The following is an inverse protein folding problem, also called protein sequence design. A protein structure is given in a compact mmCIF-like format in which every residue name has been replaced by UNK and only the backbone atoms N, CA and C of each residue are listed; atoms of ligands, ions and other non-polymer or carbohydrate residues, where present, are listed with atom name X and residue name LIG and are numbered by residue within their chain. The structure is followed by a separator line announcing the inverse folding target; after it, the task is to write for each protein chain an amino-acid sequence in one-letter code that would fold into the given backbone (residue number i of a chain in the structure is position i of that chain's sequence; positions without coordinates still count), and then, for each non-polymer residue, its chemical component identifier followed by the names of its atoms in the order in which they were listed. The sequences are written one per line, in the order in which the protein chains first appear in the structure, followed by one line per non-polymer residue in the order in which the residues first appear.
data_IF_264177009605
#
_entry.id   IF_264177009605
#
_cell.length_a   1.000
_cell.length_b   1.000
_cell.length_c   1.000
_cell.angle_alpha   90.00
_cell.angle_beta   90.00
_cell.angle_gamma   90.00
#
_symmetry.space_group_name_H-M   'P 1'
#
loop_
_entity.id
_entity.type
_entity.pdbx_description
1 polymer ?
#
# COMPACT_ATOMS: atom_id res chain seq x y z
N UNK A 1 55.99 -7.85 29.65
CA UNK A 1 54.53 -7.57 28.99
C UNK A 1 54.16 -6.06 29.46
N UNK A 2 53.50 -5.61 28.58
CA UNK A 2 53.07 -4.21 28.44
C UNK A 2 51.55 -4.79 27.58
N UNK A 3 50.64 -4.56 28.23
CA UNK A 3 48.95 -4.52 28.34
C UNK A 3 49.20 -3.23 27.65
N UNK A 4 48.78 -2.58 26.25
CA UNK A 4 48.20 -1.48 26.08
C UNK A 4 46.87 -1.53 26.20
N UNK A 5 46.37 -0.61 26.94
CA UNK A 5 44.69 0.11 27.04
C UNK A 5 44.26 0.71 25.96
N UNK A 6 43.61 0.64 24.87
CA UNK A 6 43.46 1.42 23.79
C UNK A 6 42.46 1.68 24.39
N UNK A 7 41.41 3.15 25.21
CA UNK A 7 39.99 3.99 24.78
C UNK A 7 40.00 4.39 23.80
N UNK A 8 38.89 3.68 23.34
CA UNK A 8 37.81 4.03 21.86
C UNK A 8 36.96 5.29 22.45
N UNK A 9 37.43 6.48 22.37
CA UNK A 9 36.31 7.29 22.38
C UNK A 9 35.38 7.82 21.35
N UNK A 10 34.06 6.73 21.64
CA UNK A 10 33.11 6.67 20.96
C UNK A 10 32.44 7.95 20.77
N UNK A 11 32.74 8.97 19.75
CA UNK A 11 32.21 10.53 19.20
C UNK A 11 30.71 9.75 19.04
N UNK A 12 29.79 10.97 20.69
CA UNK A 12 28.41 10.47 20.05
C UNK A 12 28.08 11.97 18.67
N UNK A 13 27.71 10.91 17.55
CA UNK A 13 27.25 12.18 16.98
C UNK A 13 25.80 12.67 17.24
N UNK A 14 25.79 13.90 17.33
CA UNK A 14 24.80 15.04 17.55
C UNK A 14 24.12 14.85 16.11
N UNK A 15 22.68 14.15 16.27
CA UNK A 15 21.69 14.64 15.52
C UNK A 15 21.27 15.99 15.66
N UNK A 16 21.99 16.82 15.23
CA UNK A 16 21.41 18.22 14.86
C UNK A 16 20.20 18.17 14.04
N UNK A 17 19.24 18.57 14.31
CA UNK A 17 17.78 19.18 13.34
C UNK A 17 18.70 19.74 12.02
N UNK A 18 18.49 19.95 11.31
CA UNK A 18 18.92 20.09 9.71
C UNK A 18 17.15 20.49 9.19
N UNK A 19 17.21 21.58 9.50
CA UNK A 19 16.34 22.01 8.48
C UNK A 19 16.84 22.39 6.82
N UNK A 20 17.05 21.01 6.46
CA UNK A 20 17.41 20.85 4.83
C UNK A 20 16.73 19.81 4.37
N UNK A 21 15.10 20.00 4.28
CA UNK A 21 13.97 19.67 3.23
C UNK A 21 14.46 20.25 2.32
N UNK A 22 15.84 18.71 1.33
CA UNK A 22 15.41 18.64 0.03
C UNK A 22 14.15 18.98 -0.94
N UNK A 23 13.90 19.39 -1.76
CA UNK A 23 12.42 19.65 -2.18
C UNK A 23 12.60 18.05 -2.91
N UNK A 24 11.31 17.58 -2.84
CA UNK A 24 10.58 16.65 -3.01
C UNK A 24 11.00 15.85 -4.48
N UNK A 25 11.99 15.16 -4.73
CA UNK A 25 11.96 15.15 -6.00
C UNK A 25 10.60 14.64 -6.89
N UNK A 26 10.93 15.32 -8.26
CA UNK A 26 9.85 14.72 -8.97
C UNK A 26 9.94 13.09 -9.33
N UNK A 27 8.66 12.33 -9.07
CA UNK A 27 8.48 11.07 -9.26
C UNK A 27 8.67 11.00 -11.25
N UNK A 28 9.47 9.76 -11.32
CA UNK A 28 9.29 9.34 -12.69
C UNK A 28 7.77 9.48 -13.45
N UNK A 29 7.99 8.97 -14.49
CA UNK A 29 6.47 9.02 -15.40
C UNK A 29 5.92 7.12 -14.90
N UNK A 30 7.00 6.18 -14.62
CA UNK A 30 6.90 4.76 -14.56
C UNK A 30 6.26 5.16 -12.74
N UNK A 31 6.73 5.77 -11.89
CA UNK A 31 6.23 6.02 -10.46
C UNK A 31 4.38 6.50 -10.64
N UNK A 32 3.82 7.88 -11.62
CA UNK A 32 3.29 8.49 -11.53
C UNK A 32 2.30 7.22 -12.10
N UNK A 33 2.47 6.90 -13.34
CA UNK A 33 1.73 5.55 -13.51
C UNK A 33 1.21 4.53 -12.93
N UNK A 34 2.33 3.76 -12.09
CA UNK A 34 1.72 3.15 -11.10
C UNK A 34 0.82 3.73 -10.15
N UNK A 35 0.85 4.77 -9.55
CA UNK A 35 0.33 5.36 -8.41
C UNK A 35 -1.32 5.90 -9.30
N UNK A 36 -1.15 6.48 -10.21
CA UNK A 36 -2.60 6.33 -10.92
C UNK A 36 -3.65 5.26 -11.47
N UNK A 37 -2.61 4.13 -11.26
CA UNK A 37 -3.45 2.90 -11.67
C UNK A 37 -3.66 2.24 -10.53
N UNK A 38 -2.92 2.77 -9.65
CA UNK A 38 -3.22 2.17 -8.02
C UNK A 38 -4.32 2.95 -6.99
N UNK A 39 -4.15 4.34 -7.41
CA UNK A 39 -5.74 5.19 -6.95
C UNK A 39 -6.74 4.45 -7.22
N UNK A 40 -7.58 4.30 -6.22
CA UNK A 40 -8.96 3.87 -6.37
C UNK A 40 -9.60 3.18 -5.64
N UNK A 41 -10.68 2.82 -5.47
CA UNK A 41 -11.93 1.74 -5.12
C UNK A 41 -11.84 0.86 -5.93
N UNK A 42 -11.10 -0.25 -5.53
CA UNK A 42 -12.23 -1.82 -6.17
C UNK A 42 -12.66 -2.42 -5.14
N UNK A 43 -13.21 -3.37 -5.79
CA UNK A 43 -14.33 -4.48 -5.23
C UNK A 43 -14.68 -5.87 -6.03
N UNK A 44 -14.22 -7.24 -5.48
CA UNK A 44 -14.49 -8.20 -5.80
C UNK A 44 -16.10 -8.72 -6.02
N UNK A 45 -16.69 -7.72 -5.99
CA UNK A 45 -18.68 -8.15 -5.99
C UNK A 45 -18.85 -8.36 -7.13
N UNK A 46 -18.32 -8.45 -8.60
CA UNK A 46 -19.01 -8.50 -9.49
C UNK A 46 -18.37 -10.29 -9.78
N UNK A 47 -17.06 -10.40 -9.44
CA UNK A 47 -16.51 -11.37 -9.29
C UNK A 47 -17.41 -12.61 -8.67
N UNK A 48 -17.64 -12.39 -7.52
CA UNK A 48 -18.61 -13.21 -6.84
C UNK A 48 -20.51 -13.38 -6.98
N UNK A 49 -20.62 -12.29 -7.41
CA UNK A 49 -22.28 -11.75 -8.23
C UNK A 49 -21.77 -13.20 -9.60
N UNK A 50 -20.98 -13.36 -10.34
CA UNK A 50 -20.87 -14.28 -11.64
C UNK A 50 -20.92 -15.37 -10.77
N UNK A 51 -19.90 -15.95 -9.99
CA UNK A 51 -19.82 -17.20 -9.26
C UNK A 51 -21.43 -17.72 -9.01
N UNK A 52 -21.87 -16.92 -8.12
CA UNK A 52 -23.26 -17.55 -7.66
C UNK A 52 -24.03 -17.42 -8.49
N UNK A 53 -24.29 -16.95 -9.79
CA UNK A 53 -24.84 -16.99 -10.80
C UNK A 53 -24.70 -18.10 -11.81
N UNK A 54 -23.13 -18.91 -11.50
CA UNK A 54 -22.95 -19.81 -12.81
C UNK A 54 -22.69 -20.74 -12.09
N UNK A 55 -22.30 -20.94 -10.65
CA UNK A 55 -22.33 -22.07 -9.72
C UNK A 55 -23.19 -22.25 -8.56
N UNK A 56 -24.11 -21.64 -8.34
CA UNK A 56 -24.94 -21.51 -7.57
C UNK A 56 -24.87 -21.34 -6.01
N UNK A 57 -23.31 -20.77 -5.83
CA UNK A 57 -22.96 -20.67 -4.32
C UNK A 57 -21.65 -19.60 -4.91
N UNK A 58 -21.24 -18.85 -4.20
CA UNK A 58 -19.83 -17.83 -4.40
C UNK A 58 -18.49 -18.96 -3.78
N UNK A 59 -17.54 -18.51 -4.39
CA UNK A 59 -16.02 -19.30 -4.12
C UNK A 59 -15.39 -18.53 -3.37
N UNK A 60 -15.84 -17.32 -3.63
CA UNK A 60 -14.95 -15.80 -3.32
C UNK A 60 -16.16 -15.15 -1.88
N UNK A 61 -15.06 -14.46 -1.11
CA UNK A 61 -16.01 -13.47 -0.21
C UNK A 61 -15.95 -11.96 -1.02
N UNK A 62 -16.79 -11.19 -0.68
CA UNK A 62 -16.71 -9.68 -1.39
C UNK A 62 -15.72 -8.61 -0.68
N UNK A 63 -14.59 -8.73 -1.10
CA UNK A 63 -13.28 -8.32 -0.70
C UNK A 63 -13.48 -6.49 -1.31
N UNK A 64 -13.56 -5.72 -0.96
CA UNK A 64 -13.15 -3.92 -1.14
C UNK A 64 -11.91 -3.43 -0.64
N UNK A 65 -11.22 -2.79 -1.39
CA UNK A 65 -10.31 -1.79 -1.09
C UNK A 65 -10.10 -0.75 -1.35
N UNK A 66 -10.12 0.42 -0.68
CA UNK A 66 -9.63 1.68 -0.94
C UNK A 66 -8.18 2.13 -0.69
N UNK A 67 -7.93 2.33 -2.00
CA UNK A 67 -6.37 3.24 -2.32
C UNK A 67 -6.66 4.16 -2.49
N UNK A 68 -5.89 5.37 -1.72
CA UNK A 68 -6.33 6.63 -1.67
C UNK A 68 -4.65 7.75 -1.82
N UNK A 69 -4.54 8.11 -2.85
CA UNK A 69 -3.30 9.45 -2.45
C UNK A 69 -3.87 10.73 -0.84
N UNK A 70 -3.25 10.27 -0.32
CA UNK A 70 -3.51 11.60 0.62
C UNK A 70 -2.20 11.93 1.08
N UNK A 71 -1.97 13.24 2.05
CA UNK A 71 -1.04 14.00 2.73
C UNK A 71 -1.01 13.57 4.62
N UNK A 72 -0.26 13.19 4.63
CA UNK A 72 0.73 13.20 6.08
C UNK A 72 1.41 13.81 6.76
N UNK A 73 0.97 14.81 7.41
CA UNK A 73 1.84 16.05 8.00
C UNK A 73 2.91 15.53 8.74
N UNK A 74 2.65 14.41 9.55
CA UNK A 74 4.08 13.71 10.17
C UNK A 74 4.99 12.98 8.75
N UNK A 75 4.60 12.84 7.93
CA UNK A 75 5.36 11.45 6.66
C UNK A 75 5.44 12.81 5.34
N UNK A 76 6.01 14.43 5.63
CA UNK A 76 5.57 15.51 4.88
C UNK A 76 6.43 15.37 3.43
N UNK A 77 7.42 14.84 3.30
CA UNK A 77 8.22 14.82 2.31
C UNK A 77 7.89 13.36 1.48
N UNK A 78 7.02 12.21 1.92
CA UNK A 78 6.80 11.06 1.32
C UNK A 78 5.84 11.19 0.19
N UNK A 79 5.55 10.30 -0.70
CA UNK A 79 4.04 9.90 -1.79
C UNK A 79 3.64 8.70 -0.37
N UNK A 80 2.65 9.33 -0.36
CA UNK A 80 1.44 8.81 1.10
C UNK A 80 0.19 8.12 0.33
N UNK A 81 -0.22 6.59 0.64
CA UNK A 81 -1.56 6.63 0.50
C UNK A 81 -2.31 6.27 1.53
N UNK A 82 -3.23 6.41 2.13
CA UNK A 82 -4.22 5.57 2.74
C UNK A 82 -5.07 3.87 2.10
N UNK A 83 -4.65 3.08 2.86
CA UNK A 83 -5.42 1.61 2.19
C UNK A 83 -6.46 1.42 3.42
N UNK A 84 -7.60 1.38 3.09
CA UNK A 84 -8.22 0.29 3.62
C UNK A 84 -9.35 -0.74 2.93
N UNK A 85 -8.87 -1.96 3.43
CA UNK A 85 -9.65 -3.22 3.07
C UNK A 85 -10.99 -3.58 4.08
N UNK A 86 -11.59 -3.87 3.61
CA UNK A 86 -12.88 -4.72 4.14
C UNK A 86 -13.06 -6.22 3.51
N UNK A 87 -13.72 -7.35 4.32
CA UNK A 87 -14.42 -8.43 3.73
C UNK A 87 -15.33 -8.47 4.59
N UNK A 88 -16.49 -8.85 3.23
CA UNK A 88 -17.82 -9.00 3.82
C UNK A 88 -18.33 -7.62 4.57
N UNK A 89 -17.64 -6.59 4.99
CA UNK A 89 -18.20 -5.13 5.02
C UNK A 89 -17.44 -4.94 6.74
N UNK A 90 -16.72 -5.91 6.95
CA UNK A 90 -15.62 -5.79 7.88
C UNK A 90 -14.54 -5.07 7.80
N UNK A 91 -13.84 -3.71 8.21
CA UNK A 91 -12.66 -3.56 7.79
C UNK A 91 -11.72 -4.29 8.15
N UNK A 92 -10.68 -4.83 7.79
CA UNK A 92 -9.78 -5.59 8.48
C UNK A 92 -8.19 -5.09 9.03
N UNK A 93 -7.70 -4.27 7.27
CA UNK A 93 -6.99 -3.86 7.10
C UNK A 93 -7.11 -1.97 7.09
N UNK A 94 -6.42 -1.07 7.46
CA UNK A 94 -6.10 0.01 7.65
C UNK A 94 -4.48 0.67 7.76
N UNK A 95 -4.14 1.26 7.09
CA UNK A 95 -2.88 1.46 6.66
C UNK A 95 -2.54 2.55 5.71
N UNK A 96 -1.24 3.47 6.48
CA UNK A 96 -0.75 4.35 5.39
C UNK A 96 0.74 3.63 4.26
N UNK A 97 0.39 4.00 2.94
CA UNK A 97 1.47 3.16 2.59
C UNK A 97 2.36 4.70 2.12
N UNK A 98 3.74 4.60 2.52
CA UNK A 98 4.87 4.96 1.83
C UNK A 98 5.44 4.48 0.47
N UNK A 99 4.94 4.87 -0.67
CA UNK A 99 5.79 4.91 -2.19
C UNK A 99 7.02 5.14 -2.77
N UNK A 100 8.14 4.15 -2.78
CA UNK A 100 8.86 5.01 -3.47
C UNK A 100 9.43 4.37 -4.35
N UNK A 101 10.30 4.39 -5.68
CA UNK A 101 10.68 4.17 -6.68
C UNK A 101 12.48 4.09 -6.91
N UNK A 102 13.14 2.72 -6.18
CA UNK A 102 14.42 3.18 -6.26
C UNK A 102 15.07 2.80 -7.48
N UNK A 103 16.51 3.01 -7.60
CA UNK A 103 17.31 3.26 -8.81
C UNK A 103 17.16 2.32 -10.06
N UNK A 104 16.43 0.70 -9.92
CA UNK A 104 15.98 -0.02 -10.80
C UNK A 104 15.02 -0.10 -11.24
N UNK A 105 14.16 0.88 -10.78
CA UNK A 105 12.46 1.12 -10.86
C UNK A 105 11.54 0.11 -10.70
N UNK A 106 12.26 -0.20 -9.41
CA UNK A 106 10.81 -0.94 -8.79
C UNK A 106 10.38 -0.03 -7.67
N UNK A 107 9.05 -0.43 -7.76
CA UNK A 107 8.50 0.68 -6.94
C UNK A 107 8.30 -0.17 -5.54
N UNK A 108 8.29 0.30 -4.24
CA UNK A 108 8.57 -0.12 -2.97
C UNK A 108 8.18 0.29 -2.43
N UNK A 109 6.98 -0.26 -1.04
CA UNK A 109 6.01 0.34 -0.55
C UNK A 109 5.88 -0.59 1.12
N UNK A 110 6.14 1.12 1.60
CA UNK A 110 6.24 0.67 3.22
C UNK A 110 5.42 0.98 3.67
N UNK A 111 4.42 0.10 4.39
CA UNK A 111 3.28 0.32 5.32
C UNK A 111 3.49 0.35 6.36
N UNK A 112 2.55 0.99 6.75
CA UNK A 112 2.61 1.93 8.32
C UNK A 112 0.85 1.57 8.96
N UNK A 113 1.01 0.66 10.13
CA UNK A 113 -0.28 0.05 11.18
C UNK A 113 -0.75 1.44 11.82
N UNK A 114 -1.77 1.29 11.60
CA UNK A 114 -2.90 2.28 12.87
C UNK A 114 -2.46 1.23 14.04
N UNK A 115 -2.44 2.11 15.30
CA UNK A 115 -2.69 1.22 16.29
C UNK A 115 -3.46 1.48 17.17
N UNK A 116 -4.68 1.76 16.51
CA UNK A 116 -5.85 1.05 16.98
C UNK A 116 -7.08 1.50 16.06
N UNK A 117 -7.74 0.59 14.86
CA UNK A 117 -8.18 0.44 13.59
C UNK A 117 -10.02 0.25 14.28
N UNK A 118 -10.11 -0.56 15.38
CA UNK A 118 -11.11 -1.02 16.16
C UNK A 118 -12.49 -0.04 16.04
N UNK A 119 -12.28 1.40 16.31
CA UNK A 119 -12.98 2.13 16.13
C UNK A 119 -13.59 2.78 14.96
N UNK A 120 -12.42 2.25 13.56
CA UNK A 120 -13.65 2.72 12.42
C UNK A 120 -14.54 1.22 11.72
N UNK A 121 -15.89 1.96 11.63
CA UNK A 121 -16.44 0.87 10.58
C UNK A 121 -16.07 1.54 8.75
N UNK A 122 -16.23 0.54 8.08
CA UNK A 122 -16.51 0.56 6.41
C UNK A 122 -16.37 2.42 5.98
N UNK A 123 -15.71 3.13 5.44
CA UNK A 123 -15.70 4.21 4.63
C UNK A 123 -15.78 5.51 5.75
N UNK A 124 -16.21 5.32 7.12
CA UNK A 124 -15.74 6.01 8.13
C UNK A 124 -14.80 6.79 8.47
N UNK A 125 -13.84 6.47 8.06
CA UNK A 125 -12.44 6.92 8.11
C UNK A 125 -12.00 8.11 7.11
N UNK A 126 -12.40 9.52 7.77
CA UNK A 126 -12.02 10.79 7.19
C UNK A 126 -11.28 11.27 7.26
N UNK A 127 -10.34 10.64 5.53
CA UNK A 127 -8.92 11.00 5.46
C UNK A 127 -8.44 12.52 5.52
N UNK A 128 -9.20 13.52 5.28
CA UNK A 128 -8.76 14.66 5.71
C UNK A 128 -8.75 15.18 7.52
N UNK A 129 -9.85 14.42 7.97
CA UNK A 129 -9.70 15.06 9.55
C UNK A 129 -8.78 13.47 10.29
N UNK A 130 -8.91 12.61 10.05
CA UNK A 130 -8.68 11.69 11.02
C UNK A 130 -7.14 11.73 10.62
N UNK A 131 -6.24 12.27 9.41
CA UNK A 131 -5.05 12.19 9.01
C UNK A 131 -4.53 13.58 9.53
N UNK A 132 -4.59 14.79 9.99
CA UNK A 132 -4.53 16.21 10.46
C UNK A 132 -3.85 16.20 11.39
N UNK A 133 -4.16 15.03 12.07
CA UNK A 133 -3.63 14.82 13.49
C UNK A 133 -2.68 13.53 14.11
N UNK A 134 -2.45 12.53 12.49
CA UNK A 134 -1.85 11.34 13.15
C UNK A 134 -0.54 11.78 13.44
N UNK A 135 0.30 11.53 14.59
CA UNK A 135 1.88 11.37 14.79
C UNK A 135 2.45 10.24 14.14
N UNK A 136 3.31 9.88 13.92
CA UNK A 136 4.48 9.71 13.56
C UNK A 136 4.79 8.14 14.70
N UNK A 137 4.47 8.09 16.16
CA UNK A 137 4.43 7.68 16.94
C UNK A 137 2.98 6.48 16.96
N UNK A 138 2.00 7.13 16.39
CA UNK A 138 0.69 6.27 16.49
C UNK A 138 0.80 5.81 14.80
N UNK A 139 2.25 5.87 13.92
CA UNK A 139 2.30 4.89 12.75
C UNK A 139 3.31 4.05 13.29
N UNK A 140 3.05 2.90 13.21
CA UNK A 140 4.23 1.50 13.51
C UNK A 140 4.37 1.10 12.51
N UNK A 141 5.59 1.62 12.08
CA UNK A 141 6.66 1.17 10.27
C UNK A 141 6.13 -0.68 10.71
N UNK A 142 5.69 -1.04 9.91
CA UNK A 142 5.50 -2.64 9.94
C UNK A 142 7.09 -3.24 9.62
N UNK A 143 7.50 -4.47 9.49
CA UNK A 143 8.65 -5.18 9.67
C UNK A 143 9.26 -4.93 8.03
N UNK A 144 10.25 -5.08 8.55
CA UNK A 144 11.42 -5.40 7.25
C UNK A 144 10.89 -6.23 6.57
N UNK A 145 10.56 -7.29 6.79
CA UNK A 145 9.54 -8.76 5.77
C UNK A 145 8.19 -8.17 5.42
N UNK A 146 7.74 -6.92 5.12
CA UNK A 146 6.40 -6.78 5.06
C UNK A 146 6.81 -5.51 3.99
N UNK A 147 7.95 -4.94 3.47
CA UNK A 147 7.67 -4.45 2.08
C UNK A 147 6.84 -4.92 1.21
N UNK A 148 6.57 -4.15 0.55
CA UNK A 148 5.59 -4.40 -1.09
C UNK A 148 6.37 -4.18 -2.18
N UNK A 149 6.77 -4.94 -3.24
CA UNK A 149 7.52 -4.71 -4.34
C UNK A 149 6.36 -4.79 -5.27
N UNK A 150 6.67 -3.54 -6.29
CA UNK A 150 6.04 -4.13 -7.70
C UNK A 150 6.91 -3.69 -8.71
N UNK A 151 6.95 -4.41 -10.12
CA UNK A 151 8.08 -4.04 -11.18
C UNK A 151 6.50 -4.21 -12.07
N UNK A 152 7.32 -3.21 -13.05
CA UNK A 152 6.48 -2.79 -14.67
C UNK A 152 6.93 -3.90 -15.66
N UNK A 153 5.83 -4.31 -15.95
CA UNK A 153 6.16 -5.66 -17.12
C UNK A 153 5.93 -5.23 -18.17
N UNK A 154 4.48 -4.46 -18.38
CA UNK A 154 4.31 -3.29 -19.62
C UNK A 154 3.57 -2.13 -19.33
N UNK A 155 3.38 -1.09 -20.50
CA UNK A 155 2.92 0.23 -20.20
C UNK A 155 2.00 0.57 -18.91
N UNK A 156 0.99 -0.35 -18.65
CA UNK A 156 0.16 -0.24 -17.31
C UNK A 156 0.14 -1.15 -17.29
N UNK A 157 0.97 -1.79 -16.54
CA UNK A 157 0.83 -3.47 -16.12
C UNK A 157 2.07 -3.63 -15.21
N UNK A 158 1.58 -3.76 -13.88
CA UNK A 158 2.73 -4.01 -12.98
C UNK A 158 2.24 -5.04 -12.28
N UNK A 159 3.67 -6.04 -11.86
CA UNK A 159 3.29 -7.26 -10.65
C UNK A 159 4.00 -7.45 -10.20
N UNK A 160 3.92 -7.69 -9.11
CA UNK A 160 4.25 -7.64 -7.77
C UNK A 160 3.63 -8.40 -6.29
N UNK A 161 4.41 -8.01 -5.49
CA UNK A 161 4.38 -9.78 -3.99
C UNK A 161 3.59 -8.60 -2.89
N UNK A 162 2.16 -8.61 -2.31
CA UNK A 162 1.82 -8.30 -1.34
C UNK A 162 1.72 -9.42 0.05
N UNK A 163 2.90 -9.29 1.12
CA UNK A 163 2.73 -9.92 1.97
C UNK A 163 1.62 -9.16 3.20
N UNK A 164 0.85 -10.30 3.89
CA UNK A 164 0.27 -10.06 5.06
C UNK A 164 0.77 -9.97 6.12
N UNK A 165 0.86 -8.75 6.82
CA UNK A 165 1.69 -8.30 7.91
C UNK A 165 0.71 -8.10 9.11
N UNK A 166 -0.72 -8.49 8.79
CA UNK A 166 -1.52 -8.26 9.93
C UNK A 166 -1.32 -10.02 10.85
N UNK A 167 -0.69 -10.90 10.02
CA UNK A 167 -0.48 -12.25 10.22
C UNK A 167 0.86 -12.96 10.38
N UNK A 168 0.95 -13.66 11.53
CA UNK A 168 2.49 -14.25 11.33
C UNK A 168 1.51 -15.43 11.23
N UNK A 169 2.42 -16.62 10.23
CA UNK A 169 1.73 -18.15 10.64
C UNK A 169 2.87 -19.00 10.14
N UNK A 170 3.21 -20.25 10.36
CA UNK A 170 4.24 -21.09 9.92
C UNK A 170 6.13 -20.91 10.13
N UNK A 171 6.00 -19.45 11.10
CA UNK A 171 7.51 -18.97 10.59
C UNK A 171 7.58 -17.53 9.61
N UNK A 172 6.26 -17.28 9.41
CA UNK A 172 6.36 -16.53 7.72
C UNK A 172 5.24 -15.73 7.82
N UNK A 173 5.21 -14.14 6.70
CA UNK A 173 4.07 -13.35 6.69
C UNK A 173 3.45 -14.27 5.41
N UNK A 174 1.91 -14.66 5.66
CA UNK A 174 1.73 -14.71 3.92
C UNK A 174 1.92 -13.86 2.89
N UNK A 175 2.46 -14.47 1.67
CA UNK A 175 2.28 -13.81 0.58
C UNK A 175 1.36 -13.87 -0.73
N UNK A 176 1.23 -12.97 -0.89
CA UNK A 176 -0.04 -12.82 -1.91
C UNK A 176 0.95 -12.45 -3.42
N UNK A 177 0.36 -12.57 -5.45
CA UNK A 177 1.17 -12.32 -6.34
C UNK A 177 0.58 -11.95 -6.46
N UNK A 178 0.54 -10.02 -7.13
CA UNK A 178 -0.58 -8.89 -7.38
C UNK A 178 -0.14 -8.74 -8.94
N UNK A 179 -1.25 -8.62 -9.99
CA UNK A 179 -1.00 -8.03 -10.61
C UNK A 179 -2.09 -6.64 -10.76
N UNK A 180 -1.44 -5.47 -10.97
CA UNK A 180 -2.16 -3.98 -11.34
C UNK A 180 -1.98 -4.06 -12.67
N UNK A 181 -3.31 -3.46 -13.14
CA UNK A 181 -3.44 -2.80 -14.63
C UNK A 181 -4.55 -1.34 -14.43
N UNK A 182 -5.06 -1.21 -15.47
CA UNK A 182 -5.84 0.04 -15.90
C UNK A 182 -7.18 -0.10 -14.69
N UNK A 183 -8.04 -1.25 -14.49
CA UNK A 183 -9.11 -1.81 -13.97
C UNK A 183 -9.49 -2.61 -13.30
N UNK A 184 -7.83 -3.59 -12.98
CA UNK A 184 -8.23 -4.34 -12.35
C UNK A 184 -6.74 -4.95 -11.16
N UNK A 185 -7.29 -5.21 -9.81
CA UNK A 185 -6.04 -6.22 -9.25
C UNK A 185 -6.56 -6.84 -9.04
N UNK A 186 -5.56 -7.97 -9.73
CA UNK A 186 -5.67 -9.55 -9.48
C UNK A 186 -4.79 -9.93 -8.37
N UNK A 187 -5.33 -10.70 -7.58
CA UNK A 187 -4.48 -11.23 -6.44
C UNK A 187 -4.26 -13.02 -6.13
N UNK A 188 -3.54 -13.48 -6.52
CA UNK A 188 -3.19 -14.43 -6.40
C UNK A 188 -3.28 -15.06 -4.71
N UNK A 189 -4.00 -15.74 -4.51
CA UNK A 189 -3.96 -16.43 -3.19
C UNK A 189 -2.87 -17.37 -3.56
N UNK A 190 -2.04 -17.91 -3.13
CA UNK A 190 -1.21 -19.14 -2.88
C UNK A 190 -0.68 -19.85 -1.77
N UNK A 191 -0.98 -18.71 -1.10
CA UNK A 191 -0.20 -19.53 0.89
C UNK A 191 -1.79 -20.04 1.61
N UNK A 192 -1.82 -21.55 1.34
CA UNK A 192 -2.72 -22.09 2.27
C UNK A 192 -3.23 -21.82 3.53
N UNK A 193 -3.04 -20.74 4.38
CA UNK A 193 -3.27 -20.21 5.53
C UNK A 193 -3.21 -18.42 5.49
N UNK A 194 -3.34 -17.73 3.94
CA UNK A 194 -3.71 -16.92 3.93
C UNK A 194 -5.50 -16.81 4.90
N UNK A 195 -5.92 -15.86 5.11
CA UNK A 195 -7.52 -15.40 5.18
C UNK A 195 -8.48 -15.92 4.06
N UNK A 196 -7.99 -15.77 2.94
CA UNK A 196 -9.01 -15.91 1.47
C UNK A 196 -8.24 -17.08 1.17
N UNK A 197 -7.83 -18.47 2.11
CA UNK A 197 -7.36 -19.24 1.73
C UNK A 197 -8.56 -20.30 0.81
N UNK A 198 -9.78 -20.33 1.33
CA UNK A 198 -10.93 -21.26 0.73
C UNK A 198 -11.58 -21.39 -0.39
N UNK A 199 -10.38 -19.92 -0.96
CA UNK A 199 -11.27 -20.21 -3.03
C UNK A 199 -9.78 -20.93 -3.50
N UNK A 200 -8.52 -20.74 -2.97
CA UNK A 200 -7.24 -20.99 -3.67
C UNK A 200 -7.49 -20.29 -5.15
N UNK A 201 -8.39 -19.69 -5.67
CA UNK A 201 -8.41 -18.93 -7.15
C UNK A 201 -7.89 -17.41 -7.00
N UNK A 202 -7.38 -16.87 -7.77
CA UNK A 202 -7.22 -15.72 -7.64
C UNK A 202 -8.70 -14.67 -7.53
N UNK A 203 -8.45 -13.72 -6.78
CA UNK A 203 -9.46 -12.84 -6.95
C UNK A 203 -9.27 -11.50 -8.04
N UNK A 204 -10.08 -11.14 -8.74
CA UNK A 204 -10.55 -10.18 -9.62
C UNK A 204 -11.27 -8.91 -9.11
N UNK A 205 -10.53 -8.17 -8.64
CA UNK A 205 -10.82 -6.62 -7.91
C UNK A 205 -10.87 -5.88 -8.91
N UNK A 206 -12.06 -5.39 -9.28
CA UNK A 206 -12.13 -4.36 -10.41
C UNK A 206 -12.62 -2.72 -10.08
N UNK A 207 -11.47 -2.02 -10.27
CA UNK A 207 -11.77 -1.03 -9.97
C UNK A 207 -13.20 -0.02 -10.61
N UNK A 208 -14.51 0.36 -9.39
CA UNK A 208 -15.28 1.42 -9.40
C UNK A 208 -14.61 2.46 -9.41
N UNK A 209 -14.24 3.12 -8.60
CA UNK A 209 -13.82 4.44 -9.10
C UNK A 209 -12.04 4.75 -9.08
N UNK A 210 -11.95 5.49 -9.47
CA UNK A 210 -10.76 6.38 -9.96
C UNK A 210 -10.64 7.81 -8.96
N UNK A 211 -9.53 8.03 -7.95
CA UNK A 211 -9.33 9.36 -7.39
C UNK A 211 -8.40 9.77 -8.01
N UNK A 212 -8.15 11.26 -8.35
CA UNK A 212 -7.43 12.07 -8.77
C UNK A 212 -6.04 12.16 -7.81
N UNK A 213 -4.64 11.98 -8.28
CA UNK A 213 -3.60 12.22 -7.80
C UNK A 213 -3.33 13.67 -7.05
N UNK A 214 -2.91 13.82 -6.03
CA UNK A 214 -2.84 15.16 -5.09
C UNK A 214 -1.44 15.82 -5.67
N UNK A 215 -1.10 16.55 -6.45
CA UNK A 215 0.02 17.62 -6.70
C UNK A 215 1.00 17.59 -5.60
N UNK A 216 0.39 18.21 -4.58
CA UNK A 216 1.49 18.26 -3.53
C UNK A 216 2.10 17.65 -2.83
N UNK A 217 1.18 15.53 -3.02
CA UNK A 217 1.88 14.50 -2.63
C UNK A 217 2.55 13.99 -3.90
N UNK A 218 2.26 13.73 -4.49
CA UNK A 218 2.89 13.31 -6.29
C UNK A 218 2.97 14.92 -6.81
N UNK A 219 3.97 15.33 -6.77
CA UNK A 219 4.77 16.71 -7.58
C UNK A 219 4.52 16.16 -9.30
N UNK A 220 4.35 17.16 -10.15
CA UNK A 220 4.37 16.72 -11.49
C UNK A 220 2.61 16.03 -11.73
N UNK A 221 2.06 15.50 -11.09
CA UNK A 221 0.66 15.02 -11.23
C UNK A 221 -0.23 15.90 -11.45
N UNK A 222 0.10 17.42 -11.75
CA UNK A 222 -0.74 18.56 -12.28
C UNK A 222 -0.90 18.30 -14.22
N UNK A 223 0.55 17.87 -14.49
CA UNK A 223 1.26 17.83 -15.91
C UNK A 223 0.66 16.33 -16.30
N UNK A 224 0.46 15.64 -15.35
CA UNK A 224 0.52 13.96 -15.68
C UNK A 224 -1.10 13.46 -16.31
N UNK A 225 -0.61 12.93 -17.76
CA UNK A 225 -1.87 12.47 -17.97
C UNK A 225 -2.17 10.51 -17.57
N UNK A 226 -2.97 10.52 -16.90
CA UNK A 226 -3.73 8.91 -16.65
C UNK A 226 -3.81 8.12 -17.93
N UNK A 227 -2.63 6.70 -17.52
CA UNK A 227 -3.27 6.30 -19.32
C UNK A 227 -4.31 5.52 -19.27
N UNK A 228 -5.28 5.48 -18.20
CA UNK A 228 -6.64 4.67 -18.30
C UNK A 228 -7.47 5.93 -17.87
N UNK A 229 -8.84 5.89 -18.54
CA UNK A 229 -10.12 6.78 -18.11
C UNK A 229 -10.80 5.53 -17.33
N UNK A 230 -11.20 5.75 -16.64
CA UNK A 230 -11.96 4.84 -15.54
C UNK A 230 -13.20 5.63 -15.05
N UNK A 231 -13.89 5.37 -16.71
CA UNK A 231 -15.34 6.04 -16.80
C UNK A 231 -16.37 5.06 -16.16
#
# INVERSE_FOLDING_TARGET
MKLLGLLVVLGVGSWAAGDDSEPRKEPSQRLLTFLSLFNGYFSSAKEVKAEKAELGYPVHDVINATFRNVFVPALPNEITFYLEEEDNGVVYRMQILVIREDELGIIRIAPYNFTDTTKYKPGQFDVTKDLENVRLEELSPTRPDCEIVFMQTDVNVFVGTFPDCTRWVDGGHPKYAFTLSCRTITALVYWGKSREKDSLLPYDHRKIVSYPLLPYVAPGAENFKPPCNCS
#
